data_IF_285044355187
#
_entry.id   IF_285044355187
#
_cell.length_a   1.000
_cell.length_b   1.000
_cell.length_c   1.000
_cell.angle_alpha   90.00
_cell.angle_beta   90.00
_cell.angle_gamma   90.00
#
_symmetry.space_group_name_H-M   'P 1'
#
loop_
_entity.id
_entity.type
_entity.pdbx_description
1 polymer ?
#
# COMPACT_ATOMS: atom_id res chain seq x y z
N UNK A 1 -47.44 10.66 91.26
CA UNK A 1 -47.80 10.20 89.57
C UNK A 1 -46.33 10.71 89.05
N UNK A 2 -45.83 9.43 89.06
CA UNK A 2 -44.86 9.08 87.56
C UNK A 2 -43.76 9.48 87.72
N UNK A 3 -42.81 8.51 87.79
CA UNK A 3 -41.40 8.07 87.53
C UNK A 3 -41.30 7.74 86.04
N UNK A 4 -40.67 8.43 85.41
CA UNK A 4 -40.35 7.92 83.70
C UNK A 4 -39.37 8.66 83.56
N UNK A 5 -38.43 8.51 82.83
CA UNK A 5 -37.56 9.65 81.74
C UNK A 5 -36.27 9.73 82.36
N UNK A 6 -35.56 9.05 82.71
CA UNK A 6 -34.18 9.60 83.04
C UNK A 6 -33.01 8.22 82.86
N UNK A 7 -33.25 7.35 81.43
CA UNK A 7 -32.51 6.19 80.41
C UNK A 7 -32.33 6.38 79.52
N UNK A 8 -32.02 7.08 78.85
CA UNK A 8 -31.95 7.20 77.21
C UNK A 8 -30.26 8.70 76.99
N UNK A 9 -29.52 8.69 77.48
CA UNK A 9 -28.15 9.43 77.45
C UNK A 9 -27.20 8.98 77.96
N UNK A 10 -26.89 7.29 77.51
CA UNK A 10 -25.35 6.46 77.39
C UNK A 10 -25.36 5.83 75.89
N UNK A 11 -25.44 6.22 75.59
CA UNK A 11 -24.77 5.45 73.81
C UNK A 11 -24.37 6.33 72.54
N UNK A 12 -23.72 7.41 72.98
CA UNK A 12 -23.04 8.16 71.85
C UNK A 12 -21.72 7.28 71.92
N UNK A 13 -21.68 5.93 71.55
CA UNK A 13 -20.22 5.02 71.53
C UNK A 13 -19.34 5.94 69.81
N UNK A 14 -18.27 6.99 70.59
CA UNK A 14 -17.60 7.27 69.34
C UNK A 14 -17.05 5.93 68.59
N UNK A 15 -17.44 5.60 67.63
CA UNK A 15 -16.68 4.52 66.40
C UNK A 15 -15.52 5.47 65.84
N UNK A 16 -14.20 5.03 66.60
CA UNK A 16 -13.34 5.17 66.37
C UNK A 16 -13.24 4.60 65.03
N UNK A 17 -13.18 5.23 63.84
CA UNK A 17 -12.67 4.60 62.36
C UNK A 17 -11.34 3.39 62.78
N UNK A 18 -11.95 2.53 62.51
CA UNK A 18 -10.68 1.53 63.09
C UNK A 18 -9.92 1.98 61.05
N UNK A 19 -8.15 1.74 61.42
CA UNK A 19 -7.48 2.28 60.37
C UNK A 19 -8.32 1.43 58.96
N UNK A 20 -8.05 2.67 58.17
CA UNK A 20 -8.60 2.01 56.65
C UNK A 20 -7.53 0.66 56.50
N UNK A 21 -8.46 -0.42 56.30
CA UNK A 21 -7.84 -1.41 55.52
C UNK A 21 -7.40 -1.42 54.11
N UNK A 22 -6.05 -1.25 53.88
CA UNK A 22 -5.41 -0.85 53.22
C UNK A 22 -6.22 -2.05 51.79
N UNK A 23 -6.86 -1.73 51.00
CA UNK A 23 -7.10 -2.97 50.03
C UNK A 23 -6.55 -2.96 49.57
N UNK A 24 -4.91 -3.37 49.51
CA UNK A 24 -4.20 -3.96 48.47
C UNK A 24 -5.17 -4.92 47.34
N UNK A 25 -4.77 -4.98 46.46
CA UNK A 25 -5.38 -5.94 45.25
C UNK A 25 -5.47 -7.05 45.39
N UNK A 26 -6.51 -8.29 45.77
CA UNK A 26 -6.71 -9.42 45.34
C UNK A 26 -5.70 -10.14 44.57
N UNK A 27 -4.95 -11.65 44.78
CA UNK A 27 -4.11 -12.09 44.46
C UNK A 27 -4.63 -12.50 42.97
N UNK A 28 -5.92 -12.56 42.27
CA UNK A 28 -5.71 -12.61 40.91
C UNK A 28 -5.72 -11.81 40.62
N UNK A 29 -6.27 -10.28 41.37
CA UNK A 29 -5.86 -9.11 40.30
C UNK A 29 -4.66 -8.55 39.96
N UNK A 30 -3.67 -9.39 41.06
CA UNK A 30 -1.72 -9.11 41.11
C UNK A 30 -1.72 -10.05 39.68
N UNK A 31 -2.17 -10.39 39.76
CA UNK A 31 -1.61 -11.52 38.37
C UNK A 31 -1.88 -11.06 37.27
N UNK A 32 -3.73 -10.65 37.51
CA UNK A 32 -3.88 -10.02 35.61
C UNK A 32 -3.12 -9.11 35.81
N UNK A 33 -2.93 -7.82 36.73
CA UNK A 33 -2.15 -6.73 36.58
C UNK A 33 -0.37 -6.91 35.79
N UNK A 34 -0.03 -7.87 36.97
CA UNK A 34 1.15 -8.44 36.22
C UNK A 34 1.40 -8.98 34.91
N UNK A 35 0.88 -10.00 34.50
CA UNK A 35 0.40 -10.45 33.16
C UNK A 35 0.41 -9.24 32.16
N UNK A 36 -0.50 -8.46 32.17
CA UNK A 36 -0.89 -7.27 31.47
C UNK A 36 0.13 -6.40 31.35
N UNK A 37 1.32 -5.78 32.71
CA UNK A 37 2.34 -5.06 32.44
C UNK A 37 3.25 -6.05 31.62
N UNK A 38 3.49 -7.22 32.01
CA UNK A 38 4.36 -7.64 31.21
C UNK A 38 4.36 -7.94 29.68
N UNK A 39 2.93 -8.48 29.37
CA UNK A 39 2.67 -7.94 28.21
C UNK A 39 2.83 -6.72 27.23
N UNK A 40 2.53 -5.89 27.87
CA UNK A 40 2.69 -4.27 27.14
C UNK A 40 4.09 -3.90 27.27
N UNK A 41 4.93 -4.36 28.37
CA UNK A 41 6.43 -4.18 28.11
C UNK A 41 7.11 -4.87 26.82
N UNK A 42 6.60 -6.32 26.85
CA UNK A 42 7.14 -7.43 25.49
C UNK A 42 6.85 -6.55 24.45
N UNK A 43 5.68 -6.22 23.96
CA UNK A 43 4.77 -5.22 23.18
C UNK A 43 5.58 -4.16 23.00
N UNK A 44 5.56 -3.14 24.02
CA UNK A 44 6.17 -2.14 23.41
C UNK A 44 8.32 -1.91 23.18
N UNK A 45 8.42 -3.63 23.34
CA UNK A 45 10.30 -3.59 23.46
C UNK A 45 10.40 -4.04 21.57
N UNK A 46 8.80 -4.94 21.06
CA UNK A 46 9.02 -5.61 20.15
C UNK A 46 8.29 -4.22 18.83
N UNK A 47 7.82 -3.97 19.27
CA UNK A 47 7.60 -2.15 18.41
C UNK A 47 9.03 -1.23 18.11
N UNK A 48 9.49 -1.13 19.38
CA UNK A 48 10.41 -0.78 19.43
C UNK A 48 11.79 -0.86 18.52
N UNK A 49 11.90 -2.52 18.61
CA UNK A 49 12.89 -2.73 17.57
C UNK A 49 12.53 -2.92 15.93
N UNK A 50 11.25 -3.13 16.15
CA UNK A 50 10.45 -3.07 14.73
C UNK A 50 10.46 -1.86 14.18
N UNK A 51 10.46 -0.68 14.55
CA UNK A 51 10.55 0.64 14.31
C UNK A 51 12.39 0.72 13.98
N UNK A 52 13.10 0.79 15.05
CA UNK A 52 14.31 0.87 15.07
C UNK A 52 15.76 0.52 13.99
N UNK A 53 14.73 -1.03 13.95
CA UNK A 53 15.63 -1.72 12.50
C UNK A 53 14.71 -2.24 11.31
N UNK A 54 14.85 -1.11 10.68
CA UNK A 54 13.70 -1.08 9.33
C UNK A 54 13.95 -2.26 8.21
N UNK A 55 15.58 -1.97 8.34
CA UNK A 55 16.41 -2.87 7.50
C UNK A 55 15.92 -4.52 8.04
N UNK A 56 15.61 -5.05 8.51
CA UNK A 56 15.00 -6.40 8.79
C UNK A 56 14.10 -6.84 8.20
N UNK A 57 13.22 -5.57 7.61
CA UNK A 57 11.99 -6.26 7.20
C UNK A 57 12.01 -6.53 5.44
N UNK A 58 11.18 -7.04 4.78
CA UNK A 58 11.00 -7.46 3.53
C UNK A 58 11.59 -5.70 2.84
N UNK A 59 12.51 -5.95 1.81
CA UNK A 59 12.44 -4.52 0.71
C UNK A 59 10.68 -4.45 0.38
N UNK A 60 9.74 -4.86 0.48
CA UNK A 60 8.35 -4.54 0.19
C UNK A 60 7.57 -3.78 0.84
N UNK A 61 7.89 -4.34 2.49
CA UNK A 61 7.05 -3.64 3.45
C UNK A 61 8.25 -2.09 3.84
N UNK A 62 9.46 -2.14 3.52
CA UNK A 62 10.03 -0.32 3.33
C UNK A 62 9.26 0.15 2.50
N UNK A 63 9.51 -0.28 1.35
CA UNK A 63 8.68 0.76 -0.01
C UNK A 63 7.15 1.17 0.31
N UNK A 64 5.94 0.17 0.78
CA UNK A 64 4.83 0.70 0.93
C UNK A 64 4.97 1.71 2.26
N UNK A 65 5.43 1.05 3.47
CA UNK A 65 5.76 2.24 4.36
C UNK A 65 5.90 3.34 3.93
N UNK A 66 7.06 3.55 3.01
CA UNK A 66 8.12 4.78 3.11
C UNK A 66 6.93 5.70 1.48
N UNK A 67 6.01 4.75 0.78
CA UNK A 67 4.96 5.95 0.09
C UNK A 67 4.20 5.84 1.55
N UNK A 68 3.32 5.39 1.59
CA UNK A 68 2.70 5.91 2.82
C UNK A 68 2.75 7.11 3.69
N UNK A 69 3.92 7.17 3.86
CA UNK A 69 4.48 8.21 4.95
C UNK A 69 4.66 9.41 4.36
N UNK A 70 5.05 9.05 2.66
CA UNK A 70 4.94 10.39 1.95
C UNK A 70 3.68 10.79 2.03
N UNK A 71 2.81 10.12 1.64
CA UNK A 71 1.25 10.29 1.13
C UNK A 71 1.05 11.05 2.21
N UNK A 72 1.12 11.04 3.70
CA UNK A 72 -0.13 11.08 4.63
C UNK A 72 0.88 12.54 5.29
N UNK A 73 2.21 12.54 5.09
CA UNK A 73 3.22 13.82 5.52
C UNK A 73 3.68 14.60 4.39
N UNK A 74 4.04 14.09 3.77
CA UNK A 74 4.56 15.41 2.44
C UNK A 74 3.03 15.64 1.63
N UNK A 75 3.43 17.16 0.89
CA UNK A 75 2.49 17.47 -0.02
C UNK A 75 3.28 17.13 -1.27
N UNK A 76 2.99 16.69 -1.84
CA UNK A 76 3.16 15.71 -2.81
C UNK A 76 2.87 16.70 -4.05
N UNK A 77 1.91 17.62 -4.48
CA UNK A 77 1.55 18.38 -5.24
C UNK A 77 1.76 19.67 -5.08
N UNK A 78 2.17 20.94 -5.95
CA UNK A 78 2.34 22.13 -5.47
C UNK A 78 1.14 23.13 -6.26
N UNK A 79 0.93 24.02 -5.61
CA UNK A 79 -0.68 25.00 -6.74
C UNK A 79 -0.22 24.91 -7.60
N UNK A 80 1.05 25.08 -8.48
CA UNK A 80 1.04 25.39 -9.53
C UNK A 80 0.89 24.06 -10.64
N UNK A 81 0.43 22.88 -10.09
CA UNK A 81 0.34 21.57 -11.03
C UNK A 81 -0.82 21.67 -11.63
N UNK A 82 -1.11 21.82 -12.78
CA UNK A 82 -2.50 22.08 -12.81
C UNK A 82 -2.89 20.55 -13.62
N UNK A 83 -2.16 19.88 -13.53
CA UNK A 83 -2.76 18.41 -13.62
C UNK A 83 -1.59 17.46 -12.16
N UNK A 84 -2.21 17.00 -11.76
CA UNK A 84 -1.69 16.16 -10.68
C UNK A 84 -2.73 14.76 -10.55
N UNK A 85 -1.48 13.76 -10.99
CA UNK A 85 -1.48 12.71 -11.67
C UNK A 85 -1.35 11.41 -10.72
N UNK A 86 -2.30 10.47 -9.93
CA UNK A 86 -1.80 9.62 -9.10
C UNK A 86 -1.93 8.15 -9.97
N UNK A 87 -0.73 6.96 -9.68
CA UNK A 87 -0.79 6.49 -10.70
C UNK A 87 -0.52 4.89 -9.60
N UNK A 88 -2.11 4.01 -9.95
CA UNK A 88 -2.27 3.26 -8.76
C UNK A 88 -2.10 1.64 -9.41
N UNK A 89 -1.80 0.47 -8.94
CA UNK A 89 -1.17 -0.47 -9.27
C UNK A 89 -0.94 -1.64 -8.45
N UNK A 90 -0.48 -2.84 -8.56
CA UNK A 90 0.48 -3.98 -8.23
C UNK A 90 2.28 -3.37 -8.38
N UNK A 91 3.09 -4.60 -8.06
CA UNK A 91 4.21 -4.00 -8.57
C UNK A 91 4.46 -4.37 -9.68
N UNK A 92 3.83 -4.81 -10.82
CA UNK A 92 4.12 -4.06 -12.06
C UNK A 92 3.82 -2.62 -12.15
N UNK A 93 2.87 -2.30 -11.61
CA UNK A 93 3.23 -0.57 -11.60
C UNK A 93 4.40 0.17 -11.12
N UNK A 94 4.23 -0.33 -9.86
CA UNK A 94 5.07 0.10 -8.78
C UNK A 94 6.97 -0.03 -10.12
N UNK A 95 7.59 -0.79 -11.05
CA UNK A 95 8.26 -1.31 -11.35
C UNK A 95 8.44 -0.52 -12.85
N UNK A 96 7.12 -0.48 -13.46
CA UNK A 96 6.97 -0.16 -14.71
C UNK A 96 6.66 1.33 -15.10
N UNK A 97 6.29 2.09 -13.85
CA UNK A 97 5.54 3.38 -14.29
C UNK A 97 6.76 4.62 -13.52
N UNK A 98 7.48 5.49 -14.23
CA UNK A 98 8.31 6.53 -13.94
C UNK A 98 7.78 7.44 -13.95
N UNK A 99 7.85 8.58 -12.80
CA UNK A 99 6.59 9.69 -13.22
C UNK A 99 7.62 10.71 -14.17
N UNK A 100 8.73 10.96 -13.41
CA UNK A 100 9.53 12.25 -14.33
C UNK A 100 9.53 11.84 -16.10
N UNK A 101 9.70 10.74 -16.36
CA UNK A 101 9.48 10.71 -17.80
C UNK A 101 8.11 10.42 -18.27
N UNK A 102 7.00 10.07 -17.50
CA UNK A 102 5.77 10.54 -17.56
C UNK A 102 5.30 12.22 -17.94
N UNK A 103 5.90 13.00 -16.79
CA UNK A 103 5.32 14.71 -17.04
C UNK A 103 6.32 15.60 -17.99
N UNK A 104 8.01 14.67 -18.23
CA UNK A 104 8.32 15.30 -19.29
C UNK A 104 7.58 15.25 -20.97
N UNK A 105 6.83 14.48 -20.72
CA UNK A 105 6.21 14.25 -22.12
C UNK A 105 5.12 15.10 -22.71
N UNK A 106 4.53 16.43 -21.47
CA UNK A 106 3.73 16.98 -21.66
C UNK A 106 3.90 18.32 -21.72
N UNK A 107 3.21 19.41 -21.28
CA UNK A 107 3.71 20.78 -21.59
C UNK A 107 4.16 20.84 -19.67
N UNK A 108 4.30 21.93 -19.08
CA UNK A 108 4.79 22.21 -18.29
C UNK A 108 3.33 22.05 -17.00
N UNK A 109 3.29 21.70 -15.68
CA UNK A 109 1.77 21.55 -15.38
C UNK A 109 1.83 20.44 -14.91
N UNK A 110 1.92 19.39 -15.69
CA UNK A 110 1.94 18.03 -15.00
C UNK A 110 3.04 17.14 -13.82
N UNK A 111 2.04 16.80 -12.84
CA UNK A 111 3.43 16.42 -11.89
C UNK A 111 2.48 14.94 -11.39
N UNK A 112 3.11 14.24 -11.88
CA UNK A 112 2.73 12.42 -11.27
C UNK A 112 3.44 11.62 -10.26
N UNK A 113 2.64 10.79 -9.56
CA UNK A 113 3.11 9.87 -7.93
C UNK A 113 2.79 8.26 -8.80
N UNK A 114 3.78 7.36 -8.95
CA UNK A 114 3.69 6.05 -8.74
C UNK A 114 3.27 5.65 -7.41
N UNK A 115 1.87 5.33 -7.43
CA UNK A 115 1.56 4.28 -6.19
C UNK A 115 1.11 3.08 -6.32
N UNK A 116 1.96 2.06 -7.11
CA UNK A 116 2.24 0.90 -7.31
C UNK A 116 2.86 0.49 -6.11
N UNK A 117 1.73 -1.00 -5.56
CA UNK A 117 2.52 -1.43 -4.51
C UNK A 117 2.85 -2.89 -4.51
N UNK A 118 3.63 -3.13 -3.81
CA UNK A 118 4.40 -5.21 -4.14
C UNK A 118 2.71 -5.73 -3.32
N UNK A 119 2.12 -7.17 -4.41
CA UNK A 119 1.65 -7.92 -4.10
C UNK A 119 -0.01 -7.32 -4.23
N UNK A 120 -1.13 -7.43 -3.64
CA UNK A 120 -2.20 -6.77 -3.86
C UNK A 120 -2.47 -5.19 -3.75
N UNK A 121 -2.86 -4.47 -4.70
CA UNK A 121 -2.74 -3.17 -4.32
C UNK A 121 -4.00 -2.58 -3.42
N UNK A 122 -3.88 -1.91 -2.51
CA UNK A 122 -5.10 -1.54 -1.10
C UNK A 122 -5.16 0.07 -1.81
N UNK A 123 -6.19 0.26 -2.97
CA UNK A 123 -5.89 1.36 -3.94
C UNK A 123 -7.01 2.32 -2.88
N UNK A 124 -7.67 1.99 -2.56
CA UNK A 124 -8.67 3.06 -1.41
C UNK A 124 -8.28 3.32 0.25
N UNK A 125 -7.30 2.67 0.98
CA UNK A 125 -7.57 2.97 1.76
C UNK A 125 -6.16 4.23 1.63
N UNK A 126 -4.96 3.92 0.83
CA UNK A 126 -3.84 4.55 0.21
C UNK A 126 -4.33 6.16 -0.63
N UNK A 127 -5.80 5.96 -1.15
CA UNK A 127 -6.16 7.05 -1.74
C UNK A 127 -6.54 8.00 -0.75
N UNK A 128 -7.72 7.42 0.03
CA UNK A 128 -8.01 7.80 1.22
C UNK A 128 -7.26 8.93 1.70
N UNK A 129 -6.06 8.33 2.28
CA UNK A 129 -4.95 8.96 2.80
C UNK A 129 -4.35 9.45 2.28
N UNK A 130 -4.10 9.41 1.38
CA UNK A 130 -3.78 11.43 0.41
C UNK A 130 -4.46 11.86 0.45
N UNK A 131 -6.42 11.76 -0.07
CA UNK A 131 -7.43 13.15 0.09
C UNK A 131 -6.87 13.70 1.23
N UNK A 132 -7.02 12.81 2.71
CA UNK A 132 -7.04 13.25 4.27
C UNK A 132 -6.02 14.00 4.37
N UNK A 133 -5.06 13.98 3.52
CA UNK A 133 -3.68 14.90 3.75
C UNK A 133 -3.70 15.88 3.03
N UNK A 134 -4.77 15.95 1.96
CA UNK A 134 -4.52 17.32 1.28
C UNK A 134 -4.09 17.50 0.11
N UNK A 135 -3.69 15.58 -0.52
CA UNK A 135 -3.40 15.33 -1.65
C UNK A 135 -3.97 15.36 -2.62
N UNK A 136 -4.75 15.65 -3.10
CA UNK A 136 -6.12 15.86 -3.69
C UNK A 136 -5.65 15.86 -5.83
N UNK A 137 -5.73 14.41 -5.69
CA UNK A 137 -5.25 14.18 -7.50
C UNK A 137 -6.25 15.27 -8.45
N UNK A 138 -6.06 15.56 -9.90
CA UNK A 138 -6.68 15.95 -10.74
C UNK A 138 -7.44 14.39 -11.69
N UNK A 139 -6.35 13.73 -11.44
CA UNK A 139 -6.54 12.49 -12.24
C UNK A 139 -5.69 10.77 -11.49
N UNK A 140 -6.81 9.91 -11.31
CA UNK A 140 -6.33 8.70 -11.00
C UNK A 140 -6.03 7.94 -12.26
N UNK A 141 -5.22 7.37 -12.13
CA UNK A 141 -4.81 6.18 -13.53
C UNK A 141 -4.64 4.99 -12.63
N UNK A 142 -5.53 4.14 -13.24
CA UNK A 142 -5.01 2.76 -12.74
C UNK A 142 -4.85 1.93 -13.55
N UNK A 143 -3.53 0.91 -13.49
CA UNK A 143 -3.32 -0.56 -13.92
C UNK A 143 -3.71 -1.88 -13.89
N UNK A 144 -4.47 -1.78 -12.68
CA UNK A 144 -4.83 -3.12 -12.17
C UNK A 144 -5.94 -3.51 -12.88
N UNK A 145 -6.50 -4.87 -12.48
CA UNK A 145 -7.70 -5.07 -12.48
C UNK A 145 -8.10 -5.23 -10.95
N UNK A 146 -9.24 -4.78 -11.03
CA UNK A 146 -9.95 -4.33 -9.64
C UNK A 146 -10.49 -6.03 -9.15
N UNK A 147 -9.99 -6.24 -7.73
CA UNK A 147 -11.24 -7.27 -7.48
C UNK A 147 -12.30 -7.06 -7.28
N UNK A 148 -13.03 -8.66 -7.85
CA UNK A 148 -14.57 -8.56 -7.27
C UNK A 148 -15.05 -8.91 -6.20
N UNK A 149 -14.08 -9.25 -5.41
CA UNK A 149 -14.59 -9.16 -3.54
C UNK A 149 -15.52 -8.21 -2.92
N UNK A 150 -16.50 -8.68 -2.47
CA UNK A 150 -17.36 -8.28 -2.49
C UNK A 150 -17.10 -6.91 -0.85
N UNK A 151 -17.95 -6.33 -0.50
CA UNK A 151 -17.41 -5.23 0.90
C UNK A 151 -17.40 -6.15 1.73
N UNK A 152 -16.01 -6.06 2.35
CA UNK A 152 -15.82 -6.70 3.68
C UNK A 152 -16.46 -6.67 4.92
N UNK A 153 -16.93 -7.58 5.28
CA UNK A 153 -17.97 -7.54 6.42
C UNK A 153 -16.80 -6.74 8.02
N UNK A 154 -17.76 -6.58 8.88
CA UNK A 154 -16.42 -6.24 10.26
C UNK A 154 -15.55 -6.67 10.62
N UNK A 155 -16.36 -8.62 10.53
CA UNK A 155 -15.64 -9.98 10.86
C UNK A 155 -14.49 -9.98 10.06
N UNK A 156 -14.73 -9.99 8.45
CA UNK A 156 -13.46 -9.78 7.66
C UNK A 156 -12.37 -8.48 8.07
N UNK A 157 -12.62 -7.47 8.21
CA UNK A 157 -11.59 -6.60 8.69
C UNK A 157 -10.88 -6.69 9.93
N UNK A 158 -11.49 -7.44 10.85
CA UNK A 158 -10.69 -7.59 12.33
C UNK A 158 -9.84 -8.98 12.18
N UNK A 159 -10.62 -9.65 11.14
CA UNK A 159 -9.93 -10.65 10.95
C UNK A 159 -8.93 -10.76 9.48
N UNK A 160 -8.82 -9.87 8.43
CA UNK A 160 -8.26 -10.21 7.90
C UNK A 160 -7.67 -8.65 7.17
N UNK A 161 -7.96 -7.30 8.16
CA UNK A 161 -7.49 -6.31 7.98
C UNK A 161 -5.83 -6.08 8.44
N UNK A 162 -4.98 -6.03 7.97
CA UNK A 162 -3.66 -6.22 8.07
C UNK A 162 -3.30 -4.91 8.43
N UNK A 163 -4.61 -3.61 8.33
CA UNK A 163 -4.44 -2.54 8.70
C UNK A 163 -4.36 -2.54 10.42
N UNK A 164 -5.33 -3.09 10.82
CA UNK A 164 -5.73 -3.21 12.46
C UNK A 164 -4.30 -4.12 13.00
N UNK A 165 -4.12 -5.00 12.29
CA UNK A 165 -2.90 -5.96 12.52
C UNK A 165 -1.65 -5.49 12.65
N UNK A 166 -1.77 -4.51 11.48
CA UNK A 166 -0.91 -4.05 11.43
C UNK A 166 -0.16 -2.87 12.41
N UNK A 167 -1.29 -2.05 13.13
CA UNK A 167 -1.16 -1.40 13.83
C UNK A 167 -0.87 -1.79 15.40
N UNK A 168 -1.55 -3.02 15.46
CA UNK A 168 -1.86 -3.75 16.87
C UNK A 168 -0.18 -4.46 17.34
N UNK A 169 -0.03 -5.30 16.05
CA UNK A 169 0.90 -6.36 16.28
C UNK A 169 1.91 -6.26 14.55
N UNK A 170 2.49 -4.74 14.53
CA UNK A 170 3.16 -4.51 13.28
C UNK A 170 4.19 -5.61 13.42
N UNK A 171 4.90 -6.01 14.31
CA UNK A 171 6.09 -6.94 14.65
C UNK A 171 5.74 -8.51 14.42
N UNK A 172 4.48 -9.05 13.96
CA UNK A 172 3.91 -10.28 14.04
C UNK A 172 4.94 -11.19 13.01
N UNK A 173 5.24 -10.70 12.14
CA UNK A 173 6.33 -11.45 10.74
C UNK A 173 7.94 -11.37 11.49
N UNK A 174 8.12 -10.82 12.46
CA UNK A 174 9.62 -10.20 13.15
C UNK A 174 10.46 -11.44 13.34
N UNK A 175 10.16 -12.41 13.44
CA UNK A 175 10.81 -13.82 13.72
C UNK A 175 11.35 -13.98 12.82
N UNK A 176 10.79 -14.26 11.98
CA UNK A 176 10.58 -15.18 10.37
C UNK A 176 11.83 -13.80 9.65
N UNK A 177 11.35 -12.79 9.65
CA UNK A 177 12.17 -11.47 9.00
C UNK A 177 13.55 -11.67 9.67
N UNK A 178 13.83 -11.46 10.85
CA UNK A 178 15.25 -11.73 11.50
C UNK A 178 15.86 -12.85 11.37
N UNK A 179 15.58 -14.01 11.03
CA UNK A 179 16.13 -14.77 10.19
C UNK A 179 16.28 -14.78 9.12
N UNK A 180 15.32 -14.18 8.17
CA UNK A 180 15.82 -14.17 6.86
C UNK A 180 16.79 -12.89 6.67
N UNK A 181 16.74 -12.37 7.20
CA UNK A 181 17.75 -11.14 7.53
C UNK A 181 19.14 -11.65 7.76
N UNK A 182 18.97 -12.13 8.74
CA UNK A 182 20.35 -12.70 9.35
C UNK A 182 21.01 -14.31 8.09
N UNK A 183 20.47 -14.74 7.66
CA UNK A 183 20.55 -15.64 6.13
C UNK A 183 20.96 -14.71 5.16
N UNK A 184 20.62 -13.66 4.95
CA UNK A 184 20.55 -13.22 3.65
C UNK A 184 21.19 -11.86 3.88
N UNK A 185 21.77 -11.26 4.96
CA UNK A 185 22.89 -10.05 5.20
C UNK A 185 24.62 -10.87 5.23
N UNK A 186 24.41 -12.04 5.57
CA UNK A 186 25.96 -12.51 5.33
C UNK A 186 27.01 -12.05 7.03
N UNK A 187 26.14 -11.31 7.93
CA UNK A 187 26.42 -10.67 9.12
C UNK A 187 27.10 -9.53 8.97
N UNK A 188 26.72 -8.86 7.50
CA UNK A 188 26.97 -7.47 6.67
C UNK A 188 25.51 -6.32 6.97
N UNK A 189 25.43 -6.82 8.72
CA UNK A 189 24.61 -5.93 9.07
C UNK A 189 24.25 -4.07 8.72
N UNK A 190 25.72 -3.50 9.15
CA UNK A 190 25.72 -2.20 8.41
C UNK A 190 25.22 -1.69 7.14
N UNK A 191 25.99 -2.15 6.54
CA UNK A 191 25.69 -2.72 4.44
C UNK A 191 24.73 -2.90 4.29
N UNK A 192 23.79 -3.87 4.88
CA UNK A 192 22.08 -3.81 4.36
C UNK A 192 21.53 -2.81 5.14
N UNK A 193 22.33 -2.25 5.91
CA UNK A 193 21.54 -1.08 6.43
C UNK A 193 21.23 0.02 5.55
N UNK A 194 22.53 0.47 5.60
CA UNK A 194 23.07 1.94 4.42
C UNK A 194 21.88 1.48 2.99
N UNK A 195 22.06 0.04 2.55
CA UNK A 195 21.67 -0.23 1.28
C UNK A 195 19.65 -0.08 1.30
N UNK A 196 19.32 -0.62 2.16
CA UNK A 196 17.94 -0.30 2.56
C UNK A 196 17.61 1.33 2.69
N UNK A 197 18.13 1.85 3.29
CA UNK A 197 17.86 3.37 3.09
C UNK A 197 18.28 3.97 2.20
N UNK A 198 19.25 3.63 1.32
CA UNK A 198 19.37 4.22 -0.08
C UNK A 198 18.30 3.93 -0.91
N UNK A 199 17.94 2.51 -1.04
CA UNK A 199 16.62 2.36 -1.88
C UNK A 199 15.79 3.03 -1.72
N UNK A 200 15.66 3.50 -0.14
CA UNK A 200 14.09 3.97 0.01
C UNK A 200 14.06 5.57 -0.36
N UNK A 201 15.38 5.97 -0.18
CA UNK A 201 16.05 7.70 -1.04
C UNK A 201 15.52 7.88 -2.25
N UNK A 202 15.99 6.65 -3.17
CA UNK A 202 16.00 7.02 -4.10
C UNK A 202 14.77 6.17 -4.72
N UNK A 203 13.59 5.69 -4.25
CA UNK A 203 12.35 5.35 -4.89
C UNK A 203 11.63 6.80 -4.32
N UNK A 204 11.75 7.52 -3.13
CA UNK A 204 11.21 8.93 -2.40
C UNK A 204 10.96 9.91 -3.67
N UNK A 205 12.66 10.16 -4.32
CA UNK A 205 13.24 10.45 -4.57
C UNK A 205 12.56 10.54 -6.57
N UNK A 206 12.74 9.38 -7.06
CA UNK A 206 12.41 9.31 -8.19
C UNK A 206 10.69 9.31 -8.26
N UNK A 207 9.99 9.90 -7.01
CA UNK A 207 8.13 9.85 -6.81
C UNK A 207 7.45 8.80 -6.69
N UNK A 208 8.33 7.89 -5.83
CA UNK A 208 7.32 6.39 -6.48
C UNK A 208 7.73 5.14 -7.07
N UNK A 209 8.42 5.84 -8.19
CA UNK A 209 9.08 4.51 -8.79
C UNK A 209 9.92 3.56 -8.27
N UNK A 210 10.38 2.50 -8.33
CA UNK A 210 11.10 1.47 -7.61
C UNK A 210 11.24 -0.17 -8.58
N UNK A 211 12.56 0.15 -8.80
CA UNK A 211 13.24 -0.90 -9.66
C UNK A 211 13.55 -1.81 -9.01
N UNK A 212 13.05 -3.09 -8.94
CA UNK A 212 13.13 -4.35 -8.17
C UNK A 212 14.18 -5.19 -8.30
N UNK A 213 15.26 -4.85 -7.74
CA UNK A 213 16.33 -5.47 -7.58
C UNK A 213 16.88 -6.22 -7.02
N UNK A 214 16.43 -7.89 -7.58
CA UNK A 214 16.08 -9.11 -6.69
C UNK A 214 17.90 -9.94 -7.25
N UNK A 215 17.63 -11.36 -6.56
CA UNK A 215 18.97 -11.74 -6.56
C UNK A 215 18.69 -13.05 -8.17
N UNK A 216 17.69 -12.92 -7.95
CA UNK A 216 17.16 -13.83 -9.48
C UNK A 216 17.25 -13.10 -10.69
N UNK A 217 17.86 -11.93 -10.68
CA UNK A 217 17.50 -10.92 -11.71
C UNK A 217 19.31 -11.53 -12.21
N UNK A 218 18.89 -11.82 -13.74
CA UNK A 218 20.47 -11.78 -14.86
C UNK A 218 21.27 -10.96 -14.65
N UNK A 219 22.51 -11.09 -14.70
CA UNK A 219 23.62 -9.66 -14.05
C UNK A 219 23.25 -8.68 -15.45
N UNK A 220 22.70 -9.41 -17.00
CA UNK A 220 22.46 -7.93 -17.50
C UNK A 220 21.02 -7.02 -16.84
N UNK A 221 20.53 -7.57 -16.18
CA UNK A 221 19.45 -6.85 -15.96
C UNK A 221 18.18 -7.39 -17.05
N UNK A 222 18.25 -8.10 -17.59
CA UNK A 222 17.08 -8.39 -19.03
C UNK A 222 17.50 -9.93 -18.94
N UNK A 223 15.78 -10.38 -19.46
CA UNK A 223 15.50 -11.63 -19.16
C UNK A 223 16.10 -12.03 -20.86
N UNK A 224 16.50 -13.75 -20.71
CA UNK A 224 17.01 -13.85 -22.34
C UNK A 224 15.97 -14.22 -23.24
N UNK A 225 15.62 -14.09 -24.49
CA UNK A 225 14.81 -14.15 -25.44
C UNK A 225 14.10 -15.56 -25.18
N UNK A 226 14.93 -16.91 -25.37
CA UNK A 226 14.59 -17.66 -24.64
C UNK A 226 14.05 -18.22 -23.12
N UNK A 227 13.48 -17.37 -22.29
CA UNK A 227 13.71 -17.50 -20.76
C UNK A 227 12.27 -18.30 -21.01
N UNK A 228 12.31 -19.54 -20.25
CA UNK A 228 11.29 -20.04 -19.83
C UNK A 228 11.07 -20.70 -18.45
N UNK A 229 10.64 -20.46 -17.23
CA UNK A 229 10.18 -21.24 -16.43
C UNK A 229 9.03 -22.36 -16.61
N UNK A 230 9.18 -23.47 -15.96
CA UNK A 230 8.77 -24.38 -16.73
C UNK A 230 7.12 -24.17 -15.12
N UNK A 231 6.92 -23.53 -14.28
CA UNK A 231 5.98 -23.09 -13.56
C UNK A 231 5.58 -21.54 -13.89
N UNK A 232 6.21 -20.76 -14.58
CA UNK A 232 5.43 -19.41 -15.57
C UNK A 232 4.33 -19.97 -15.92
N UNK A 233 3.28 -20.06 -14.84
CA UNK A 233 2.11 -19.64 -15.82
C UNK A 233 1.82 -18.17 -16.52
N UNK A 234 1.15 -18.46 -17.54
CA UNK A 234 1.26 -16.87 -18.33
C UNK A 234 -0.18 -15.86 -17.08
N UNK A 235 0.43 -15.11 -17.09
CA UNK A 235 -0.45 -14.10 -16.48
C UNK A 235 -1.88 -14.66 -17.46
N UNK A 236 -2.71 -15.04 -16.79
CA UNK A 236 -4.15 -14.89 -17.48
C UNK A 236 -4.68 -13.89 -17.25
N UNK A 237 -4.33 -12.61 -18.34
CA UNK A 237 -5.05 -11.40 -18.35
C UNK A 237 -6.07 -11.48 -19.05
N UNK A 238 -6.78 -11.96 -18.44
CA UNK A 238 -8.33 -11.99 -18.99
C UNK A 238 -8.56 -11.08 -19.58
N UNK A 239 -9.15 -10.43 -20.58
CA UNK A 239 -9.86 -9.22 -21.23
C UNK A 239 -10.28 -8.32 -19.59
N UNK A 240 -10.09 -7.09 -19.69
CA UNK A 240 -10.78 -6.24 -18.77
C UNK A 240 -12.45 -6.37 -18.52
N UNK A 241 -12.30 -7.61 -17.85
CA UNK A 241 -14.08 -7.68 -17.29
C UNK A 241 -14.22 -7.04 -16.39
N UNK A 242 -14.16 -5.60 -16.53
CA UNK A 242 -14.69 -4.46 -15.43
C UNK A 242 -16.13 -5.26 -15.12
N UNK A 243 -16.00 -5.70 -13.41
CA UNK A 243 -17.23 -6.39 -12.79
C UNK A 243 -18.41 -5.08 -12.91
N UNK A 244 -19.44 -5.80 -13.34
CA UNK A 244 -20.36 -4.70 -13.60
C UNK A 244 -21.23 -3.82 -11.69
N UNK A 245 -20.40 -5.24 -10.75
CA UNK A 245 -20.85 -4.39 -9.37
C UNK A 245 -19.64 -4.60 -8.28
N UNK A 246 -18.28 -3.88 -8.51
CA UNK A 246 -16.93 -3.70 -7.81
C UNK A 246 -17.58 -2.78 -6.54
N UNK A 247 -16.99 -2.72 -5.69
CA UNK A 247 -17.20 -2.23 -4.51
C UNK A 247 -16.05 -1.11 -4.71
N UNK A 248 -14.99 -1.76 -5.32
CA UNK A 248 -13.63 -0.53 -5.12
C UNK A 248 -13.75 0.78 -6.15
N UNK A 249 -14.73 0.06 -7.46
CA UNK A 249 -15.10 1.48 -8.56
C UNK A 249 -16.28 1.93 -8.01
N UNK A 250 -17.25 1.63 -7.26
CA UNK A 250 -17.94 2.27 -6.54
C UNK A 250 -17.56 3.19 -5.74
N UNK A 251 -16.45 2.67 -4.34
CA UNK A 251 -16.01 3.67 -3.87
C UNK A 251 -15.26 4.88 -4.31
N UNK A 252 -14.21 4.38 -5.34
CA UNK A 252 -13.73 5.48 -6.45
C UNK A 252 -14.05 6.17 -6.87
N UNK A 253 -15.50 5.87 -7.39
CA UNK A 253 -16.62 6.71 -8.19
C UNK A 253 -17.25 8.09 -7.03
N UNK A 254 -17.73 7.36 -5.95
CA UNK A 254 -18.04 8.10 -5.08
C UNK A 254 -16.65 9.13 -4.60
N UNK A 255 -15.95 8.73 -4.53
CA UNK A 255 -14.31 10.12 -3.58
C UNK A 255 -13.96 10.50 -5.03
N UNK A 256 -14.33 10.42 -6.55
CA UNK A 256 -13.86 11.06 -7.35
C UNK A 256 -15.27 12.16 -7.42
N UNK A 257 -16.46 12.13 -7.78
CA UNK A 257 -17.53 12.95 -7.26
C UNK A 257 -16.89 13.71 -5.98
N UNK A 258 -16.35 13.25 -4.92
CA UNK A 258 -16.56 14.22 -3.55
C UNK A 258 -15.32 14.69 -3.16
N UNK A 259 -14.30 14.97 -4.78
CA UNK A 259 -12.86 15.49 -4.45
C UNK A 259 -12.12 16.36 -6.13
N UNK A 260 -13.46 16.03 -6.81
CA UNK A 260 -13.42 16.50 -8.40
C UNK A 260 -12.28 15.92 -9.05
N UNK A 261 -12.02 14.94 -8.73
CA UNK A 261 -11.00 14.15 -9.79
C UNK A 261 -11.61 13.12 -10.90
N UNK A 262 -10.70 12.51 -12.36
CA UNK A 262 -11.33 11.39 -13.09
C UNK A 262 -10.55 10.41 -12.83
N UNK A 263 -11.50 9.45 -12.90
CA UNK A 263 -10.94 7.84 -12.83
C UNK A 263 -10.57 7.50 -14.06
N UNK A 264 -9.54 7.05 -14.44
CA UNK A 264 -8.91 6.58 -15.74
C UNK A 264 -8.17 4.87 -15.93
N UNK A 265 -8.82 4.00 -16.25
CA UNK A 265 -8.04 2.80 -16.53
C UNK A 265 -7.64 2.35 -17.63
N UNK A 266 -6.10 2.59 -17.55
CA UNK A 266 -5.31 2.21 -18.89
C UNK A 266 -4.33 0.79 -18.59
N UNK A 267 -3.73 0.37 -19.51
CA UNK A 267 -3.04 -0.25 -19.94
C UNK A 267 -2.01 -0.86 -18.95
N UNK A 268 -2.16 -2.26 -18.92
CA UNK A 268 -0.98 -2.95 -17.71
C UNK A 268 0.28 -3.25 -18.98
N UNK A 269 0.97 -3.85 -18.64
CA UNK A 269 1.88 -4.29 -19.08
C UNK A 269 2.13 -5.70 -18.92
N UNK A 270 2.55 -6.74 -20.21
CA UNK A 270 2.66 -8.54 -20.28
C UNK A 270 3.87 -8.93 -20.71
N UNK A 271 4.75 -10.08 -20.38
CA UNK A 271 5.98 -10.44 -21.25
C UNK A 271 5.15 -10.84 -22.03
N UNK A 272 6.34 -11.10 -23.29
CA UNK A 272 6.21 -11.84 -24.46
C UNK A 272 6.38 -13.33 -24.22
N UNK A 273 5.36 -14.07 -24.24
CA UNK A 273 5.29 -15.61 -24.31
C UNK A 273 4.67 -16.14 -25.57
N UNK A 274 5.11 -17.63 -25.72
CA UNK A 274 4.72 -18.09 -26.86
C UNK A 274 2.99 -18.00 -26.66
N UNK A 275 2.33 -18.08 -26.30
CA UNK A 275 0.65 -18.35 -25.32
C UNK A 275 0.35 -16.74 -25.27
N UNK A 276 1.50 -15.68 -25.88
CA UNK A 276 0.51 -14.06 -25.50
C UNK A 276 0.10 -13.77 -26.77
N UNK A 277 -1.40 -14.24 -27.10
CA UNK A 277 -2.42 -13.34 -27.99
C UNK A 277 -1.89 -11.90 -27.95
N UNK A 278 -2.21 -11.12 -29.39
CA UNK A 278 -1.60 -9.96 -29.22
C UNK A 278 -3.25 -9.35 -29.12
N UNK A 279 -3.27 -8.52 -28.14
CA UNK A 279 -4.78 -7.70 -27.69
C UNK A 279 -5.32 -7.12 -28.68
N UNK A 280 -6.46 -7.25 -28.87
CA UNK A 280 -7.22 -6.83 -29.82
C UNK A 280 -6.90 -5.39 -30.54
N UNK A 281 -6.48 -5.18 -31.56
CA UNK A 281 -6.06 -4.02 -32.32
C UNK A 281 -7.12 -2.55 -32.25
N UNK A 282 -8.57 -2.61 -31.53
CA UNK A 282 -9.44 -2.09 -31.19
C UNK A 282 -9.20 -0.56 -30.31
N UNK A 283 -7.61 -1.03 -29.52
CA UNK A 283 -7.41 -0.26 -28.33
C UNK A 283 -7.42 1.17 -27.85
N UNK A 284 -7.74 2.09 -29.21
CA UNK A 284 -7.47 3.66 -29.33
C UNK A 284 -8.79 4.08 -28.90
N UNK A 285 -9.69 3.12 -28.25
CA UNK A 285 -11.08 4.09 -27.96
C UNK A 285 -11.54 5.05 -26.59
N UNK A 286 -11.47 5.70 -26.14
CA UNK A 286 -11.91 6.19 -24.80
C UNK A 286 -13.38 5.67 -24.41
N UNK A 287 -13.86 4.52 -23.41
CA UNK A 287 -15.25 4.07 -23.44
C UNK A 287 -15.26 4.14 -22.05
N UNK A 288 -16.77 4.69 -21.64
CA UNK A 288 -17.31 4.51 -20.79
C UNK A 288 -17.21 3.03 -19.50
N UNK A 289 -16.80 2.90 -18.73
CA UNK A 289 -16.90 2.16 -17.67
C UNK A 289 -18.12 1.98 -17.25
N UNK A 290 -18.92 0.33 -17.93
CA UNK A 290 -20.22 0.26 -17.45
C UNK A 290 -20.53 0.47 -16.01
N UNK A 291 -22.03 1.17 -15.70
CA UNK A 291 -22.61 1.55 -14.25
C UNK A 291 -21.50 2.45 -14.07
N UNK A 292 -20.64 3.00 -14.57
CA UNK A 292 -19.69 4.11 -13.98
C UNK A 292 -19.31 5.50 -15.11
N UNK A 293 -20.30 6.11 -15.36
CA UNK A 293 -20.05 7.02 -16.48
C UNK A 293 -18.65 7.92 -16.12
N UNK A 294 -18.50 8.04 -15.08
CA UNK A 294 -17.51 9.23 -14.42
C UNK A 294 -16.25 8.46 -15.05
N UNK A 295 -16.10 7.19 -15.43
CA UNK A 295 -14.71 6.59 -15.33
C UNK A 295 -14.46 6.06 -16.74
N UNK A 296 -12.95 6.12 -17.19
CA UNK A 296 -13.17 5.95 -18.74
C UNK A 296 -11.83 4.97 -18.70
N UNK A 297 -11.77 3.87 -19.46
CA UNK A 297 -11.06 3.35 -19.98
C UNK A 297 -10.62 3.68 -21.58
N UNK A 298 -9.01 3.56 -21.33
CA UNK A 298 -8.37 4.21 -22.76
C UNK A 298 -7.08 3.03 -22.98
N UNK A 299 -6.98 3.06 -24.34
CA UNK A 299 -5.81 1.92 -24.71
C UNK A 299 -6.81 0.14 -24.39
N UNK A 300 -5.67 -0.25 -25.07
CA UNK A 300 -5.88 -2.03 -24.91
C UNK A 300 -6.07 -2.27 -23.64
N UNK A 301 -6.07 -3.45 -23.28
CA UNK A 301 -5.95 -4.60 -21.86
C UNK A 301 -4.54 -4.52 -21.41
N UNK A 302 -4.00 -4.35 -21.98
CA UNK A 302 -2.45 -4.71 -22.18
C UNK A 302 -1.49 -4.14 -22.97
N UNK A 303 -0.30 -3.93 -23.11
CA UNK A 303 0.83 -3.86 -24.07
C UNK A 303 1.39 -5.34 -24.00
N UNK A 304 2.35 -5.92 -24.89
CA UNK A 304 3.39 -6.82 -24.83
C UNK A 304 4.58 -6.19 -25.02
N UNK A 305 5.47 -6.82 -24.25
CA UNK A 305 6.92 -5.86 -24.21
C UNK A 305 7.84 -7.25 -24.52
N UNK A 306 9.05 -7.38 -25.12
CA UNK A 306 9.99 -8.49 -25.40
C UNK A 306 10.44 -9.19 -23.97
N UNK A 307 10.70 -9.89 -23.81
CA UNK A 307 11.66 -10.51 -22.50
C UNK A 307 13.09 -9.64 -22.12
N UNK A 308 13.46 -9.11 -22.91
CA UNK A 308 14.79 -8.25 -22.85
C UNK A 308 13.97 -7.24 -22.21
N UNK A 309 13.05 -6.24 -21.87
CA UNK A 309 12.67 -5.34 -21.38
C UNK A 309 11.74 -5.62 -19.86
N UNK A 310 12.07 -6.93 -19.07
CA UNK A 310 11.75 -7.72 -18.42
C UNK A 310 12.96 -7.37 -17.65
N UNK A 311 13.16 -7.94 -16.23
CA UNK A 311 14.18 -7.88 -14.82
C UNK A 311 13.88 -9.25 -14.33
N UNK A 312 12.79 -9.57 -14.64
CA UNK A 312 12.30 -11.12 -13.97
C UNK A 312 11.34 -11.47 -14.89
N UNK A 313 10.07 -12.23 -14.53
CA UNK A 313 9.04 -12.93 -15.08
C UNK A 313 7.82 -12.20 -15.27
N UNK A 314 7.64 -11.14 -14.16
CA UNK A 314 6.74 -10.50 -14.37
C UNK A 314 7.00 -8.72 -14.51
N UNK A 315 8.12 -8.57 -13.81
CA UNK A 315 8.40 -6.59 -13.62
C UNK A 315 9.40 -6.74 -15.21
N UNK A 316 9.26 -4.86 -15.17
CA UNK A 316 9.96 -4.40 -16.29
C UNK A 316 11.31 -3.57 -15.44
N UNK A 317 12.38 -4.07 -16.07
CA UNK A 317 13.29 -3.58 -15.78
C UNK A 317 13.54 -1.79 -16.50
N UNK A 318 14.65 -1.23 -16.06
CA UNK A 318 14.67 0.53 -16.25
C UNK A 318 14.53 0.72 -17.78
N UNK A 319 14.74 -0.18 -18.82
CA UNK A 319 14.49 -0.04 -20.12
C UNK A 319 13.18 -0.37 -20.34
N UNK A 320 12.34 -1.43 -19.93
CA UNK A 320 11.02 -1.47 -20.51
C UNK A 320 10.25 -0.49 -19.42
N UNK A 321 10.63 -0.29 -18.62
CA UNK A 321 10.00 0.77 -17.60
C UNK A 321 9.86 2.02 -18.37
N UNK A 322 10.95 2.76 -19.14
CA UNK A 322 10.73 3.88 -19.96
C UNK A 322 10.27 3.03 -21.48
N UNK A 323 10.14 2.55 -22.03
CA UNK A 323 9.33 1.94 -23.38
C UNK A 323 7.68 2.23 -22.64
N UNK A 324 7.20 1.10 -21.38
CA UNK A 324 5.80 1.15 -21.15
C UNK A 324 5.30 2.55 -20.98
N UNK A 325 6.36 3.62 -20.08
CA UNK A 325 5.82 4.70 -19.23
C UNK A 325 5.89 5.87 -20.64
N UNK A 326 6.76 5.87 -21.69
CA UNK A 326 6.75 6.66 -23.05
C UNK A 326 5.54 6.58 -23.82
N UNK A 327 4.63 4.58 -23.98
CA UNK A 327 3.99 4.67 -24.43
C UNK A 327 2.63 4.97 -23.61
N UNK A 328 2.02 4.92 -22.77
CA UNK A 328 1.27 5.41 -21.67
C UNK A 328 0.91 6.86 -21.77
N UNK A 329 2.30 7.30 -21.91
CA UNK A 329 2.09 9.01 -21.81
C UNK A 329 1.85 9.64 -23.09
N UNK A 330 2.16 8.44 -24.24
CA UNK A 330 1.21 9.11 -25.56
C UNK A 330 0.03 8.45 -25.69
N UNK A 331 -0.64 7.25 -25.13
CA UNK A 331 -2.16 7.25 -24.95
C UNK A 331 -2.53 8.16 -23.88
N UNK A 332 -2.13 8.63 -23.40
CA UNK A 332 -2.61 9.85 -22.46
C UNK A 332 -3.20 10.82 -23.01
N UNK A 333 -2.05 11.26 -23.70
CA UNK A 333 -1.14 13.00 -24.46
C UNK A 333 -2.81 12.66 -25.82
N UNK A 334 -3.01 11.75 -26.27
CA UNK A 334 -3.83 11.44 -27.76
C UNK A 334 -5.55 11.11 -26.81
N UNK A 335 -5.54 10.58 -25.89
CA UNK A 335 -7.04 10.72 -25.34
C UNK A 335 -7.47 12.39 -24.76
N UNK A 336 -6.35 13.32 -25.28
CA UNK A 336 -6.87 14.31 -24.77
C UNK A 336 -7.13 15.08 -23.32
N UNK A 337 -7.09 14.25 -22.63
CA UNK A 337 -7.61 14.15 -20.78
C UNK A 337 -6.48 15.03 -19.81
N UNK A 338 -5.45 15.32 -20.48
CA UNK A 338 -4.39 16.23 -19.83
C UNK A 338 -4.17 17.61 -20.71
N UNK A 339 -5.12 18.16 -21.03
CA UNK A 339 -4.96 19.28 -21.94
C UNK A 339 -5.51 20.48 -21.66
#
# INVERSE_FOLDING_TARGET
VQKEDVESLHALGTAIPGPARDRGLDAPTRAIAGFVLIASLVWIVLHACYTAFPMIRPGADIVMEAKFESLVKARLFSSEDRFRVLVFGNSKTLAGFRPEQFDAAFKPGVHSYNLGLPGDARILPILEAALAAGNVPTHVLLTIPWDNKPKPTLLDRLRDDESILYTLVPFRDLPRDIVAFIATSHFQFRARYEESRQERDRMLAQRGWYFIKGQRFFPSGELPDDYSIPTDHPDEFLARDVPARSFVLSELERLSRAYGFKVVLVPGNMRRHAQASAPAADGQRSVAVADHPDMRIIGPDYWIYPPADYADSVHLNPVGASEYTRDLARLVADSGMLN
#
